data_IF_020372394985
#
_entry.id   IF_020372394985
#
_cell.length_a   1.000
_cell.length_b   1.000
_cell.length_c   1.000
_cell.angle_alpha   90.00
_cell.angle_beta   90.00
_cell.angle_gamma   90.00
#
_symmetry.space_group_name_H-M   'P 1'
#
loop_
_entity.id
_entity.type
_entity.pdbx_description
1 polymer ?
#
# COMPACT_ATOMS: atom_id res chain seq x y z
N UNK A 1 9.08 6.10 11.49
CA UNK A 1 9.49 5.90 9.88
C UNK A 1 7.68 5.33 9.87
N UNK A 2 7.55 5.47 8.37
CA UNK A 2 6.28 5.00 7.74
C UNK A 2 6.26 4.07 7.15
N UNK A 3 5.55 2.55 6.61
CA UNK A 3 5.60 1.57 6.44
C UNK A 3 4.99 1.86 5.16
N UNK A 4 4.94 1.81 3.51
CA UNK A 4 4.30 2.10 2.74
C UNK A 4 4.21 0.75 1.98
N UNK A 5 2.57 0.89 1.32
CA UNK A 5 2.10 -0.29 0.43
C UNK A 5 1.50 -0.01 -0.99
N UNK A 6 1.78 -0.26 -1.79
CA UNK A 6 1.19 0.11 -3.13
C UNK A 6 0.29 -0.61 -3.74
N UNK A 7 -1.04 -0.52 -3.76
CA UNK A 7 -2.01 -0.69 -4.83
C UNK A 7 -1.73 -1.30 -5.96
N UNK A 8 -1.97 -2.56 -6.61
CA UNK A 8 -1.10 -2.32 -8.13
C UNK A 8 -2.42 -3.04 -8.97
N UNK A 9 -3.49 -3.45 -8.48
CA UNK A 9 -4.33 -4.12 -9.11
C UNK A 9 -5.86 -3.13 -9.04
N UNK A 10 -5.95 -2.47 -8.29
CA UNK A 10 -7.36 -1.37 -8.12
C UNK A 10 -6.77 -0.16 -7.32
N UNK A 11 -7.98 0.76 -7.59
CA UNK A 11 -7.75 1.70 -6.48
C UNK A 11 -7.58 1.48 -5.13
N UNK A 12 -6.58 2.59 -4.07
CA UNK A 12 -7.32 2.47 -2.91
C UNK A 12 -9.00 2.92 -2.68
N UNK A 13 -9.88 1.95 -2.47
CA UNK A 13 -11.28 2.53 -2.13
C UNK A 13 -11.97 1.80 -0.44
N UNK A 14 -13.14 1.92 0.13
CA UNK A 14 -13.37 1.06 0.90
C UNK A 14 -13.22 -0.38 0.67
N UNK A 15 -12.86 -0.95 1.75
CA UNK A 15 -12.24 -2.61 1.71
C UNK A 15 -11.59 -3.32 0.71
N UNK A 16 -10.75 -2.45 -0.09
CA UNK A 16 -9.35 -2.56 -1.04
C UNK A 16 -7.78 -2.81 0.00
N UNK A 17 -7.64 -2.53 1.46
CA UNK A 17 -6.92 -2.27 2.24
C UNK A 17 -7.21 -3.33 3.63
N UNK A 18 -6.32 -3.52 4.18
CA UNK A 18 -6.78 -3.75 5.29
C UNK A 18 -6.51 -3.09 6.49
N UNK A 19 -7.32 -3.21 7.71
CA UNK A 19 -7.66 -2.67 8.91
C UNK A 19 -7.65 -2.93 10.11
N UNK A 20 -6.06 -3.52 10.35
CA UNK A 20 -5.62 -3.80 11.44
C UNK A 20 -6.41 -3.11 13.09
N UNK A 21 -7.10 -3.82 13.72
CA UNK A 21 -7.39 -3.24 14.40
C UNK A 21 -6.52 -2.21 15.71
N UNK A 22 -5.15 -2.41 15.63
CA UNK A 22 -4.01 -1.71 16.18
C UNK A 22 -2.99 -1.30 15.49
N UNK A 23 -2.99 -1.27 14.06
CA UNK A 23 -2.43 -0.52 12.95
C UNK A 23 -3.29 -0.22 11.82
N UNK A 24 -3.80 1.09 12.27
CA UNK A 24 -5.26 1.62 11.22
C UNK A 24 -4.29 2.22 9.97
N UNK A 25 -4.63 2.59 9.01
CA UNK A 25 -4.04 3.38 7.56
C UNK A 25 -4.09 4.94 7.80
N UNK A 26 -2.51 5.12 7.76
CA UNK A 26 -2.55 6.66 8.60
C UNK A 26 -2.80 7.63 7.83
N UNK A 27 -2.07 7.38 6.16
CA UNK A 27 -2.60 7.67 4.64
C UNK A 27 -2.64 7.28 4.22
N UNK A 28 -4.00 7.20 3.19
CA UNK A 28 -4.28 7.05 1.87
C UNK A 28 -4.20 7.85 0.73
N UNK A 29 -3.64 7.42 -0.21
CA UNK A 29 -3.63 8.70 -1.31
C UNK A 29 -3.46 7.86 -2.68
N UNK A 30 -4.55 8.07 -3.17
CA UNK A 30 -5.05 7.78 -4.98
C UNK A 30 -4.05 8.41 -6.16
N UNK A 31 -3.73 7.87 -6.78
CA UNK A 31 -3.21 8.39 -8.28
C UNK A 31 -4.62 8.79 -9.10
N UNK A 32 -4.78 9.98 -9.48
CA UNK A 32 -5.61 10.14 -10.89
C UNK A 32 -5.61 8.83 -11.87
N UNK A 33 -4.45 8.48 -12.23
CA UNK A 33 -4.51 7.55 -13.26
C UNK A 33 -3.13 6.26 -12.99
N UNK A 34 -2.96 5.31 -13.29
CA UNK A 34 -2.02 4.21 -13.34
C UNK A 34 -0.62 5.05 -13.49
N UNK A 35 0.48 4.98 -12.06
CA UNK A 35 1.72 5.50 -11.84
C UNK A 35 2.81 4.56 -12.04
N UNK A 36 3.78 4.87 -13.04
CA UNK A 36 5.00 3.94 -12.77
C UNK A 36 5.71 4.93 -11.20
N UNK A 37 5.89 3.84 -10.25
CA UNK A 37 6.09 4.14 -9.14
C UNK A 37 7.70 3.32 -8.83
N UNK A 38 8.75 4.18 -9.30
CA UNK A 38 10.30 3.56 -9.54
C UNK A 38 10.60 3.01 -7.66
N UNK A 39 9.98 3.10 -6.33
CA UNK A 39 9.99 2.31 -5.40
C UNK A 39 9.92 0.57 -5.34
N UNK A 40 8.78 0.45 -6.30
CA UNK A 40 8.48 -0.39 -6.98
C UNK A 40 8.52 -1.45 -8.14
N UNK A 41 9.09 -0.59 -8.76
CA UNK A 41 9.24 -0.67 -9.88
C UNK A 41 8.33 -1.24 -11.07
N UNK A 42 7.05 -0.72 -11.05
CA UNK A 42 6.21 -0.86 -11.46
C UNK A 42 4.85 -0.19 -11.49
N UNK A 43 3.80 -0.25 -12.24
CA UNK A 43 2.47 0.83 -12.34
C UNK A 43 1.57 0.47 -10.59
N UNK A 44 1.21 1.53 -10.27
CA UNK A 44 0.38 1.55 -9.00
C UNK A 44 -1.26 2.56 -9.37
N UNK A 45 -1.94 2.47 -8.71
CA UNK A 45 -3.03 3.26 -8.24
C UNK A 45 -2.96 4.22 -7.18
N UNK A 46 -1.91 3.77 -6.33
CA UNK A 46 -1.60 4.60 -5.37
C UNK A 46 -1.24 4.05 -4.16
N UNK A 47 -1.18 4.42 -2.87
CA UNK A 47 -0.20 4.17 -1.43
C UNK A 47 -1.24 4.01 0.16
N UNK A 48 -0.86 3.07 0.78
CA UNK A 48 -1.25 3.33 1.73
C UNK A 48 0.02 3.19 2.96
N UNK A 49 -0.28 4.11 3.89
CA UNK A 49 0.84 4.28 4.91
C UNK A 49 0.26 3.54 6.30
N UNK A 50 0.88 3.01 6.90
CA UNK A 50 1.17 2.31 8.33
C UNK A 50 2.30 2.87 9.41
N UNK A 51 2.22 2.70 10.79
CA UNK A 51 2.88 2.80 11.68
C UNK A 51 3.55 2.28 11.75
N UNK A 52 2.70 0.64 11.74
CA UNK A 52 3.74 -0.85 11.78
C UNK A 52 3.52 -1.27 10.57
N UNK A 53 4.77 -2.55 10.40
CA UNK A 53 4.29 -3.33 9.09
C UNK A 53 2.98 -3.94 9.20
N UNK A 54 2.36 -4.50 8.10
CA UNK A 54 1.28 -5.52 7.68
C UNK A 54 1.83 -6.68 7.44
N UNK A 55 1.38 -8.12 8.55
CA UNK A 55 1.73 -8.96 8.48
C UNK A 55 0.73 -9.74 6.85
N UNK A 56 1.85 -10.54 6.38
CA UNK A 56 1.94 -10.61 5.28
C UNK A 56 1.10 -11.28 4.66
N UNK A 57 0.13 -12.30 5.50
CA UNK A 57 -1.62 -12.44 4.69
C UNK A 57 -1.87 -11.84 4.65
N UNK A 58 -1.99 -9.49 5.38
CA UNK A 58 -2.63 -8.63 5.27
C UNK A 58 -2.09 -7.95 3.81
N UNK A 59 -1.07 -8.51 3.21
CA UNK A 59 0.16 -7.64 2.23
C UNK A 59 -0.68 -8.72 0.88
N UNK A 60 -0.69 -10.02 0.92
CA UNK A 60 -1.22 -10.87 -0.13
C UNK A 60 -2.68 -10.97 -0.56
N UNK A 61 -3.14 -11.02 0.55
CA UNK A 61 -4.69 -11.31 0.35
C UNK A 61 -5.29 -9.88 0.08
N UNK A 62 -4.44 -8.36 0.44
CA UNK A 62 -4.99 -7.46 -0.50
C UNK A 62 -4.11 -6.70 -1.86
N UNK A 63 -3.24 -8.01 -2.16
CA UNK A 63 -2.48 -7.93 -3.40
C UNK A 63 -1.49 -6.12 -3.89
N UNK A 64 -0.78 -6.32 -2.40
CA UNK A 64 -0.19 -5.06 -1.79
C UNK A 64 1.03 -5.33 -2.11
N UNK A 65 1.62 -4.17 -2.75
CA UNK A 65 3.23 -4.19 -2.91
C UNK A 65 4.05 -3.21 -1.96
N UNK A 66 4.84 -4.13 -0.79
CA UNK A 66 5.62 -2.84 0.47
C UNK A 66 6.26 -2.34 -1.02
N UNK A 67 6.86 -0.68 -0.14
CA UNK A 67 7.83 -0.08 -0.69
C UNK A 67 9.18 -0.75 -0.54
N UNK A 68 10.10 -0.97 -1.74
CA UNK A 68 11.56 -1.24 -1.52
C UNK A 68 12.09 -0.49 -0.55
N UNK A 69 12.86 -0.82 1.03
CA UNK A 69 13.31 -0.33 1.28
C UNK A 69 15.22 -0.24 1.00
N UNK A 70 15.31 1.05 0.14
CA UNK A 70 16.92 1.19 -0.84
C UNK A 70 17.61 1.69 0.17
N UNK A 71 18.22 0.62 0.67
CA UNK A 71 19.41 1.16 1.60
C UNK A 71 20.31 1.31 1.29
#
# INVERSE_FOLDING_TARGET
MKYKYYSTQRPVSAGTYPKPKDNPAMLIHNFNERQYVTEIGRLAWGYIEYDKPLENEDIDGYELIPAAFFS
#
